data_IF_896439039571
#
_entry.id   IF_896439039571
#
_cell.length_a   1.000
_cell.length_b   1.000
_cell.length_c   1.000
_cell.angle_alpha   90.00
_cell.angle_beta   90.00
_cell.angle_gamma   90.00
#
_symmetry.space_group_name_H-M   'P 1'
#
loop_
_entity.id
_entity.type
_entity.pdbx_description
1 polymer ?
#
# COMPACT_ATOMS: atom_id res chain seq x y z
N UNK A 1 -24.38 -14.52 4.50
CA UNK A 1 -23.04 -13.75 5.31
C UNK A 1 -22.01 -13.84 5.14
N UNK A 2 -21.08 -12.85 4.48
CA UNK A 2 -20.20 -12.54 3.94
C UNK A 2 -19.13 -12.63 5.10
N UNK A 3 -18.19 -13.72 5.45
CA UNK A 3 -17.19 -13.44 5.77
C UNK A 3 -16.20 -12.45 5.79
N UNK A 4 -16.43 -11.07 7.00
CA UNK A 4 -15.32 -10.44 7.15
C UNK A 4 -13.87 -11.00 6.98
N UNK A 5 -13.30 -10.50 6.45
CA UNK A 5 -11.76 -11.05 5.93
C UNK A 5 -11.12 -9.99 7.27
N UNK A 6 -10.51 -10.86 7.88
CA UNK A 6 -9.69 -10.07 9.20
C UNK A 6 -9.04 -9.01 8.41
N UNK A 7 -9.28 -7.45 9.02
CA UNK A 7 -7.80 -6.63 8.16
C UNK A 7 -6.14 -7.44 8.23
N UNK A 8 -5.74 -6.42 7.63
CA UNK A 8 -3.89 -6.88 7.58
C UNK A 8 -3.67 -5.48 7.81
N UNK A 9 -2.19 -5.39 8.16
CA UNK A 9 -1.09 -4.55 8.00
C UNK A 9 -0.13 -5.14 7.07
N UNK A 10 0.73 -3.66 7.00
CA UNK A 10 2.04 -4.14 6.02
C UNK A 10 2.81 -3.27 6.69
N UNK A 11 3.85 -4.03 7.15
CA UNK A 11 5.21 -3.52 7.41
C UNK A 11 6.62 -3.29 6.70
N UNK A 12 6.79 -2.30 6.46
CA UNK A 12 8.37 -2.05 5.63
C UNK A 12 9.76 -2.48 6.16
N UNK A 13 10.68 -2.46 5.80
CA UNK A 13 12.03 -3.19 5.62
C UNK A 13 12.73 -2.14 7.19
N UNK A 14 11.82 -1.17 7.71
CA UNK A 14 12.03 -0.18 8.67
C UNK A 14 11.44 -1.10 10.18
N UNK A 15 10.45 -1.52 10.01
CA UNK A 15 10.08 -2.20 11.29
C UNK A 15 8.63 -1.08 10.99
N UNK A 16 8.51 -0.14 10.69
CA UNK A 16 7.19 0.94 10.36
C UNK A 16 6.29 0.30 9.55
N UNK A 17 4.85 0.42 10.00
CA UNK A 17 3.60 0.22 9.05
C UNK A 17 3.06 1.09 8.13
N UNK A 18 3.03 0.32 6.96
CA UNK A 18 2.17 1.29 5.79
C UNK A 18 0.62 2.03 6.53
N UNK A 19 0.70 3.37 6.68
CA UNK A 19 -0.04 4.45 7.08
C UNK A 19 -0.67 5.32 6.12
N UNK A 20 -2.21 5.65 6.46
CA UNK A 20 -3.09 6.41 5.72
C UNK A 20 -2.24 7.68 6.35
N UNK A 21 -1.93 8.92 5.66
CA UNK A 21 -1.75 9.60 6.18
C UNK A 21 -2.65 11.00 5.96
N UNK A 22 -3.24 11.61 6.77
CA UNK A 22 -3.90 12.77 6.87
C UNK A 22 -3.63 14.08 7.19
N UNK A 23 -3.47 14.87 6.02
CA UNK A 23 -2.88 16.49 6.12
C UNK A 23 -3.83 17.02 5.69
N UNK A 24 -5.18 16.96 5.47
CA UNK A 24 -6.32 18.11 5.29
C UNK A 24 -5.81 18.73 3.84
N UNK A 25 -7.10 18.79 2.97
CA UNK A 25 -6.71 19.65 1.82
C UNK A 25 -6.32 18.78 0.33
N UNK A 26 -5.82 18.01 0.44
CA UNK A 26 -5.17 17.17 -0.70
C UNK A 26 -5.59 15.60 -0.66
N UNK A 27 -4.92 14.65 -1.11
CA UNK A 27 -5.07 13.09 -1.01
C UNK A 27 -4.48 12.38 -0.21
N UNK A 28 -4.92 11.46 1.25
CA UNK A 28 -4.58 10.49 1.94
C UNK A 28 -3.44 9.48 1.06
N UNK A 29 -2.21 10.17 1.00
CA UNK A 29 -0.83 9.36 0.71
C UNK A 29 -0.85 8.13 1.97
N UNK A 30 -0.25 6.94 1.25
CA UNK A 30 0.51 6.32 2.17
C UNK A 30 2.10 6.22 2.38
N UNK A 31 2.27 6.43 3.35
CA UNK A 31 3.15 6.35 3.91
C UNK A 31 3.87 5.06 5.58
N UNK A 32 5.46 4.98 4.95
CA UNK A 32 5.98 4.24 6.17
C UNK A 32 6.20 5.21 7.05
N UNK A 33 5.39 5.25 8.36
CA UNK A 33 4.67 6.40 9.22
C UNK A 33 5.21 5.96 11.00
N UNK A 34 4.51 4.67 10.82
CA UNK A 34 3.80 4.45 11.95
C UNK A 34 4.38 3.40 12.73
N UNK A 35 4.84 3.14 13.63
CA UNK A 35 5.54 2.17 14.52
C UNK A 35 4.61 1.55 15.09
N UNK A 36 3.06 1.28 15.31
CA UNK A 36 2.14 0.43 15.63
C UNK A 36 0.82 0.80 14.87
N UNK A 37 0.47 -0.91 15.28
CA UNK A 37 -0.95 -0.93 14.35
C UNK A 37 -2.12 0.20 14.78
N UNK A 38 -2.69 0.56 13.89
CA UNK A 38 -4.10 1.50 14.52
C UNK A 38 -4.87 2.10 13.31
N UNK A 39 -6.21 2.22 13.19
CA UNK A 39 -7.32 2.17 12.40
C UNK A 39 -6.54 3.44 11.27
N UNK A 40 -5.37 3.40 10.63
CA UNK A 40 -4.61 4.23 9.70
C UNK A 40 -3.42 3.19 8.77
N UNK A 41 -3.64 2.70 9.52
CA UNK A 41 -2.24 1.13 8.99
C UNK A 41 -3.11 -0.69 8.85
N UNK A 42 -4.08 -0.35 9.39
CA UNK A 42 -5.29 -1.26 8.75
C UNK A 42 -5.67 -0.96 7.40
N UNK A 43 -6.04 -2.04 6.59
CA UNK A 43 -6.44 -2.42 5.18
C UNK A 43 -7.34 -3.75 5.19
N UNK A 44 -8.31 -3.73 4.79
CA UNK A 44 -9.52 -4.74 4.27
C UNK A 44 -8.73 -5.20 2.57
N UNK A 45 -8.54 -6.35 2.55
CA UNK A 45 -7.80 -6.75 1.45
C UNK A 45 -9.18 -7.73 0.21
N UNK A 46 -9.05 -7.19 -0.73
CA UNK A 46 -10.19 -7.79 -1.60
C UNK A 46 -9.02 -8.48 -2.72
N UNK A 47 -9.47 -9.87 -2.58
CA UNK A 47 -8.77 -10.19 -3.57
C UNK A 47 -9.37 -10.83 -5.02
N UNK A 48 -9.39 -10.17 -5.75
CA UNK A 48 -9.38 -10.37 -7.32
C UNK A 48 -9.35 -11.14 -8.23
N UNK A 49 -8.25 -11.83 -8.23
CA UNK A 49 -7.75 -13.54 -8.88
C UNK A 49 -6.65 -14.06 -7.71
N UNK A 50 -5.87 -14.92 -8.37
CA UNK A 50 -4.98 -15.80 -7.68
C UNK A 50 -3.89 -14.92 -6.93
N UNK A 51 -3.54 -14.03 -7.96
CA UNK A 51 -2.38 -12.82 -7.36
C UNK A 51 -2.85 -11.41 -7.64
N UNK A 52 -4.35 -11.21 -7.65
CA UNK A 52 -4.34 -9.81 -7.47
C UNK A 52 -5.06 -9.31 -6.83
N UNK A 53 -4.88 -8.05 -6.01
CA UNK A 53 -5.54 -7.60 -4.80
C UNK A 53 -5.80 -6.15 -4.80
N UNK A 54 -7.02 -6.22 -4.22
CA UNK A 54 -7.54 -4.47 -4.19
C UNK A 54 -7.02 -4.30 -2.54
N UNK A 55 -6.94 -2.94 -2.29
CA UNK A 55 -6.71 -2.65 -0.63
C UNK A 55 -7.58 -1.45 -0.18
N UNK A 56 -8.31 -1.53 0.63
CA UNK A 56 -9.25 -0.70 1.30
C UNK A 56 -8.84 0.20 2.53
N UNK A 57 -8.49 1.28 2.77
CA UNK A 57 -7.82 1.97 3.94
C UNK A 57 -9.66 2.00 4.45
N UNK A 58 -8.96 2.81 5.65
CA UNK A 58 -10.08 3.27 6.98
C UNK A 58 -10.89 4.02 6.43
N UNK A 59 -10.37 5.14 5.63
CA UNK A 59 -11.69 6.16 4.77
C UNK A 59 -12.48 5.57 3.70
N UNK A 60 -12.88 4.56 3.96
CA UNK A 60 -13.71 3.67 2.86
C UNK A 60 -13.45 3.45 1.90
N UNK A 61 -11.94 4.27 1.09
CA UNK A 61 -11.41 4.29 -0.14
C UNK A 61 -10.64 3.64 -0.37
N UNK A 62 -10.26 3.10 -2.13
CA UNK A 62 -9.36 1.96 -2.39
C UNK A 62 -7.81 2.85 -2.57
N UNK A 63 -6.76 1.87 -2.21
CA UNK A 63 -5.67 2.29 -2.45
C UNK A 63 -5.05 2.50 -3.92
N UNK A 64 -4.75 3.54 -4.58
CA UNK A 64 -4.50 3.74 -6.18
C UNK A 64 -3.50 4.84 -6.67
N UNK A 65 -2.47 4.00 -7.82
CA UNK A 65 -1.51 5.02 -8.33
C UNK A 65 -2.12 6.11 -8.50
N UNK A 66 -1.62 7.05 -8.17
CA UNK A 66 -2.09 8.30 -9.02
C UNK A 66 -0.13 8.92 -9.55
N UNK A 67 -0.91 9.62 -10.14
CA UNK A 67 0.69 10.31 -10.55
C UNK A 67 0.57 11.97 -10.86
N UNK A 68 1.40 12.04 -9.98
CA UNK A 68 1.34 13.67 -9.59
C UNK A 68 3.12 14.13 -9.41
N UNK A 69 2.94 15.18 -10.41
CA UNK A 69 4.10 16.62 -10.97
C UNK A 69 5.72 15.71 -10.97
N UNK A 70 5.19 14.63 -12.13
CA UNK A 70 6.27 14.11 -12.58
C UNK A 70 6.55 12.58 -12.31
N UNK A 71 5.69 12.52 -10.94
CA UNK A 71 6.07 10.71 -10.07
C UNK A 71 4.55 10.07 -10.04
N UNK A 72 4.71 8.92 -9.46
CA UNK A 72 3.76 7.88 -8.99
C UNK A 72 3.61 8.11 -7.67
N UNK A 73 2.56 7.84 -6.84
CA UNK A 73 2.13 7.85 -5.29
C UNK A 73 1.17 6.91 -5.53
N UNK A 74 1.53 6.04 -4.12
CA UNK A 74 0.12 5.60 -3.70
C UNK A 74 -0.76 5.93 -2.91
N UNK A 75 -2.42 6.30 -2.88
CA UNK A 75 -3.01 7.32 -2.09
C UNK A 75 -4.43 5.99 -1.88
N UNK A 76 -5.21 6.84 -0.72
CA UNK A 76 -6.22 5.88 -0.87
C UNK A 76 -7.08 6.99 -1.30
N UNK A 77 -7.49 6.93 -2.55
CA UNK A 77 -8.54 7.78 -3.04
C UNK A 77 -9.70 7.51 -3.67
N UNK A 78 -10.13 6.16 -3.85
CA UNK A 78 -11.39 5.64 -5.10
C UNK A 78 -11.91 4.70 -4.40
N UNK A 79 -13.23 5.44 -4.68
CA UNK A 79 -14.36 4.41 -4.17
C UNK A 79 -15.24 3.07 -4.45
N UNK A 80 -13.99 2.57 -5.83
CA UNK A 80 -14.47 1.56 -6.88
C UNK A 80 -13.23 1.50 -7.08
N UNK A 81 -12.98 -0.01 -7.54
CA UNK A 81 -11.91 -0.61 -7.84
C UNK A 81 -11.66 -0.29 -9.35
N UNK A 82 -10.80 0.00 -9.89
CA UNK A 82 -10.05 0.49 -11.29
C UNK A 82 -8.61 -0.01 -10.89
N UNK A 83 -8.82 0.01 -12.59
CA UNK A 83 -6.88 -0.77 -12.92
C UNK A 83 -5.80 -0.04 -11.76
N UNK A 84 -6.24 0.79 -11.62
CA UNK A 84 -4.86 1.72 -10.76
C UNK A 84 -4.66 1.12 -9.35
N UNK A 85 -5.98 0.85 -9.04
CA UNK A 85 -6.39 -0.07 -7.47
C UNK A 85 -5.61 -1.32 -7.70
N UNK A 86 -5.83 -1.81 -8.27
CA UNK A 86 -5.47 -3.26 -8.56
C UNK A 86 -3.56 -3.40 -8.68
N UNK A 87 -3.33 -4.06 -7.76
CA UNK A 87 -2.07 -4.37 -7.39
C UNK A 87 -1.42 -5.81 -7.74
N UNK A 88 -0.36 -6.25 -8.29
CA UNK A 88 0.05 -7.52 -8.64
C UNK A 88 0.57 -8.19 -6.95
N UNK A 89 0.41 -9.07 -6.33
CA UNK A 89 1.12 -9.87 -5.53
C UNK A 89 2.09 -10.87 -5.98
N UNK A 90 3.35 -10.60 -5.12
CA UNK A 90 4.32 -11.65 -5.63
C UNK A 90 4.95 -11.89 -4.10
N UNK A 91 5.13 -13.00 -3.81
CA UNK A 91 5.46 -13.88 -2.57
C UNK A 91 6.99 -13.75 -2.93
N UNK A 92 7.12 -13.42 -1.55
CA UNK A 92 8.90 -13.13 -1.44
C UNK A 92 9.06 -14.67 -0.73
N UNK A 93 8.47 -14.89 0.50
CA UNK A 93 9.00 -15.32 1.98
C UNK A 93 7.53 -15.26 2.71
N UNK A 94 7.50 -16.37 4.02
CA UNK A 94 6.71 -16.35 4.42
C UNK A 94 6.06 -14.96 5.25
N UNK A 95 4.66 -15.00 4.70
CA UNK A 95 4.28 -13.56 5.06
C UNK A 95 4.90 -12.82 4.65
N UNK A 96 5.74 -12.72 3.98
CA UNK A 96 6.52 -11.37 3.23
C UNK A 96 6.52 -11.22 1.10
N UNK A 97 5.70 -9.76 1.14
CA UNK A 97 4.82 -9.55 -0.13
C UNK A 97 6.16 -8.63 -0.84
N UNK A 98 5.37 -8.58 -2.31
CA UNK A 98 5.80 -7.07 -2.99
C UNK A 98 4.63 -7.17 -3.45
N UNK A 99 4.21 -5.60 -4.07
CA UNK A 99 3.18 -5.49 -5.06
C UNK A 99 3.69 -4.66 -5.69
N UNK A 100 3.33 -5.31 -7.46
CA UNK A 100 3.29 -4.37 -8.28
C UNK A 100 2.43 -3.79 -8.86
N UNK A 101 2.29 -2.28 -9.13
CA UNK A 101 0.96 -1.61 -9.56
C UNK A 101 0.83 -1.91 -11.19
N UNK A 102 -0.10 -1.14 -12.18
CA UNK A 102 -0.22 -1.52 -13.51
C UNK A 102 0.77 -0.92 -13.90
N UNK A 103 1.57 0.08 -13.55
CA UNK A 103 2.60 0.52 -14.58
C UNK A 103 4.02 -0.50 -14.58
N UNK A 104 3.74 -1.34 -13.87
CA UNK A 104 4.70 -2.72 -13.86
C UNK A 104 5.94 -2.62 -13.02
N UNK A 105 5.55 -1.41 -12.07
CA UNK A 105 6.50 -1.05 -10.73
C UNK A 105 6.26 -1.31 -9.50
N UNK A 106 6.79 -2.22 -8.76
CA UNK A 106 6.90 -2.34 -7.42
C UNK A 106 6.34 -1.39 -6.44
N UNK A 107 5.98 -1.36 -5.64
CA UNK A 107 5.72 -0.52 -4.64
C UNK A 107 6.89 -0.12 -3.84
N UNK A 108 7.30 0.95 -3.74
CA UNK A 108 8.65 0.87 -2.66
C UNK A 108 8.66 1.99 -1.73
N UNK A 109 9.10 1.71 -0.79
CA UNK A 109 9.26 3.04 0.39
C UNK A 109 10.57 3.80 -0.22
N UNK A 110 10.00 4.90 -0.74
CA UNK A 110 11.13 5.98 -0.78
C UNK A 110 11.13 6.99 0.33
N UNK A 111 12.40 7.50 0.92
CA UNK A 111 12.19 8.54 1.90
C UNK A 111 12.72 9.82 1.17
N UNK A 112 11.83 10.90 0.93
CA UNK A 112 12.05 11.99 0.00
C UNK A 112 12.27 13.36 1.10
N UNK A 113 13.63 13.43 0.95
CA UNK A 113 14.08 14.76 2.32
C UNK A 113 14.51 14.48 3.88
N UNK A 114 13.90 13.12 3.90
CA UNK A 114 14.36 12.89 5.32
C UNK A 114 12.98 12.51 6.56
N UNK A 115 12.30 13.40 5.35
CA UNK A 115 10.76 14.47 5.76
C UNK A 115 9.69 13.02 5.48
N UNK A 116 9.27 12.37 4.59
CA UNK A 116 8.30 11.77 3.81
C UNK A 116 8.72 10.04 3.90
N UNK A 117 8.29 9.38 3.89
CA UNK A 117 8.57 7.61 3.09
C UNK A 117 7.39 7.24 2.87
N UNK A 118 7.07 8.10 1.67
CA UNK A 118 6.29 7.55 0.99
C UNK A 118 6.50 6.12 0.32
N UNK A 119 5.15 5.14 0.21
CA UNK A 119 4.94 4.03 -0.89
C UNK A 119 4.69 4.77 -2.65
N UNK A 120 5.46 4.12 -2.81
CA UNK A 120 5.54 4.47 -4.70
C UNK A 120 5.49 3.46 -5.52
N UNK A 121 5.16 3.29 -6.66
CA UNK A 121 5.76 2.67 -7.57
C UNK A 121 6.79 2.78 -7.98
N UNK A 122 7.98 2.60 -7.75
CA UNK A 122 8.83 3.17 -8.31
C UNK A 122 10.30 2.53 -9.25
N UNK A 123 10.22 1.16 -8.58
CA UNK A 123 11.08 0.55 -8.76
C UNK A 123 11.01 -1.28 -10.18
N UNK A 124 11.43 -1.57 -10.99
CA UNK A 124 11.17 -2.18 -11.85
C UNK A 124 11.86 -3.59 -11.15
N UNK A 125 13.01 -3.68 -10.48
CA UNK A 125 13.75 -4.51 -9.46
C UNK A 125 13.65 -4.53 -8.49
N UNK A 126 12.76 -5.70 -7.71
CA UNK A 126 12.65 -6.31 -6.41
C UNK A 126 14.19 -5.44 -5.41
N UNK A 127 13.67 -4.90 -4.72
CA UNK A 127 14.79 -4.61 -3.12
C UNK A 127 14.06 -4.95 -1.95
N UNK A 128 15.10 -4.70 -0.90
CA UNK A 128 14.49 -4.75 0.46
C UNK A 128 13.51 -3.55 0.71
N UNK A 129 13.22 -2.39 0.09
CA UNK A 129 12.30 -1.45 0.25
C UNK A 129 11.02 -1.94 -0.32
N UNK A 130 10.86 -2.81 -1.43
CA UNK A 130 9.81 -3.22 -2.47
C UNK A 130 8.94 -4.47 -1.55
N UNK A 131 10.05 -4.97 -0.44
CA UNK A 131 9.70 -5.90 0.79
C UNK A 131 8.24 -5.76 2.06
N UNK A 132 7.34 -6.49 2.09
CA UNK A 132 6.17 -5.88 2.92
C UNK A 132 6.01 -7.22 3.93
N UNK A 133 6.15 -7.32 5.13
CA UNK A 133 6.02 -8.18 5.89
C UNK A 133 4.60 -8.41 6.00
N UNK A 134 3.13 -9.20 5.96
CA UNK A 134 1.90 -8.95 5.99
C UNK A 134 1.57 -9.58 7.39
N UNK A 135 0.45 -8.54 8.23
CA UNK A 135 0.17 -9.07 9.89
C UNK A 135 -1.52 -9.32 9.55
N UNK A 136 -1.26 -10.42 10.10
CA UNK A 136 -2.99 -10.80 9.55
C UNK A 136 -3.45 -10.01 11.58
N UNK A 137 -4.57 -9.52 10.99
CA UNK A 137 -5.16 -9.15 12.55
C UNK A 137 -6.49 -9.88 13.22
#
# INVERSE_FOLDING_TARGET
MGLSSSPIALQADNGFYLSRIVRGGGFDFIEVNKSIIDIYTKYSATQLSSNKIALRASNGLYLSRISLAGSDYIVATKSDIDVYSIFTLEYIDDNVIALCADNGKYLSRINIGGIFNYIKPDKYDLDIYCQFKVIKL
#
